data_IF_068781557681
#
_entry.id   IF_068781557681
#
_cell.length_a   1.000
_cell.length_b   1.000
_cell.length_c   1.000
_cell.angle_alpha   90.00
_cell.angle_beta   90.00
_cell.angle_gamma   90.00
#
_symmetry.space_group_name_H-M   'P 1'
#
loop_
_entity.id
_entity.type
_entity.pdbx_description
1 polymer ?
#
# COMPACT_ATOMS: atom_id res chain seq x y z
N UNK A 1 30.11 -17.43 25.66
CA UNK A 1 28.85 -16.95 25.91
C UNK A 1 28.51 -15.48 25.19
N UNK A 2 29.41 -14.24 25.79
CA UNK A 2 29.85 -12.88 25.28
C UNK A 2 29.17 -12.56 24.25
N UNK A 3 29.59 -13.07 22.99
CA UNK A 3 29.88 -13.03 21.59
C UNK A 3 28.48 -13.21 20.57
N UNK A 4 27.67 -14.25 21.56
CA UNK A 4 26.52 -14.84 21.05
C UNK A 4 25.26 -13.72 21.57
N UNK A 5 25.09 -13.31 23.00
CA UNK A 5 24.66 -12.05 22.89
C UNK A 5 24.40 -10.92 22.30
N UNK A 6 25.57 -10.54 21.73
CA UNK A 6 25.74 -9.30 21.23
C UNK A 6 25.51 -9.16 19.69
N UNK A 7 25.56 -10.80 18.95
CA UNK A 7 25.13 -11.09 17.64
C UNK A 7 23.72 -11.09 17.81
N UNK A 8 22.82 -11.77 18.77
CA UNK A 8 21.43 -11.35 19.23
C UNK A 8 21.23 -10.18 19.15
N UNK A 9 21.32 -9.58 20.05
CA UNK A 9 21.53 -7.52 20.42
C UNK A 9 21.36 -6.71 18.97
N UNK A 10 22.36 -7.31 18.19
CA UNK A 10 22.59 -6.80 16.60
C UNK A 10 21.10 -7.38 15.41
N UNK A 11 20.97 -8.33 15.42
CA UNK A 11 19.63 -8.76 14.97
C UNK A 11 18.29 -8.24 15.42
N UNK A 12 18.54 -8.29 16.98
CA UNK A 12 16.77 -7.09 17.51
C UNK A 12 16.68 -5.77 16.80
N UNK A 13 17.79 -5.48 16.62
CA UNK A 13 18.06 -3.75 16.73
C UNK A 13 17.82 -3.72 14.93
N UNK A 14 18.30 -4.31 13.82
CA UNK A 14 17.27 -4.66 12.28
C UNK A 14 15.93 -4.33 11.83
N UNK A 15 15.40 -4.22 13.02
CA UNK A 15 14.10 -4.62 12.48
C UNK A 15 13.00 -3.15 12.45
N UNK A 16 13.57 -1.80 12.75
CA UNK A 16 13.11 -0.58 12.92
C UNK A 16 13.42 -0.16 11.69
N UNK A 17 12.97 -0.01 10.86
CA UNK A 17 13.86 0.03 9.54
C UNK A 17 13.04 0.97 8.00
N UNK A 18 11.83 0.79 8.02
CA UNK A 18 10.97 1.76 7.33
C UNK A 18 10.72 2.69 7.87
N UNK A 19 10.40 4.46 7.32
CA UNK A 19 10.19 5.45 7.85
C UNK A 19 9.44 6.67 6.88
N UNK A 20 8.80 6.16 6.75
CA UNK A 20 7.29 6.94 6.23
C UNK A 20 5.89 6.32 6.96
N UNK A 21 4.75 7.43 7.24
CA UNK A 21 3.79 6.68 7.92
C UNK A 21 3.27 5.41 6.92
N UNK A 22 3.54 5.13 6.02
CA UNK A 22 2.75 4.01 5.25
C UNK A 22 3.72 2.62 5.53
N UNK A 23 5.02 3.16 5.48
CA UNK A 23 6.16 2.26 6.21
C UNK A 23 6.10 1.70 7.43
N UNK A 24 5.39 2.74 8.31
CA UNK A 24 4.71 2.62 9.46
C UNK A 24 4.01 1.47 9.77
N UNK A 25 2.81 1.10 8.66
CA UNK A 25 1.45 0.36 8.54
C UNK A 25 1.94 -0.96 8.09
N UNK A 26 2.81 -0.94 7.62
CA UNK A 26 3.44 -2.28 6.85
C UNK A 26 4.50 -3.43 7.78
N UNK A 27 3.94 -4.34 7.76
CA UNK A 27 4.33 -5.59 8.78
C UNK A 27 5.62 -5.69 8.64
N UNK A 28 6.76 -5.94 8.98
CA UNK A 28 7.92 -6.32 9.20
C UNK A 28 8.00 -7.71 8.80
N UNK A 29 7.43 -8.79 9.33
CA UNK A 29 7.37 -10.25 9.07
C UNK A 29 5.76 -10.22 9.85
N UNK A 30 5.36 -11.61 8.20
CA UNK A 30 4.58 -12.58 8.69
C UNK A 30 4.47 -13.76 9.36
N UNK A 31 5.71 -14.24 9.57
CA UNK A 31 5.93 -15.26 10.56
C UNK A 31 5.64 -15.44 11.98
N UNK A 32 5.21 -16.33 12.35
CA UNK A 32 4.74 -16.68 13.39
C UNK A 32 6.09 -16.57 14.69
N UNK A 33 6.12 -16.47 15.77
CA UNK A 33 7.18 -16.25 16.94
C UNK A 33 6.93 -17.59 17.22
N UNK A 34 8.07 -18.31 17.83
CA UNK A 34 7.61 -19.66 18.26
C UNK A 34 7.51 -19.16 19.92
N UNK A 35 7.90 -18.04 20.43
CA UNK A 35 7.38 -17.21 21.96
C UNK A 35 5.83 -17.07 21.72
N UNK A 36 4.91 -17.64 20.89
CA UNK A 36 3.84 -17.26 20.75
C UNK A 36 2.84 -18.41 21.14
N UNK A 37 3.60 -19.57 20.76
CA UNK A 37 3.41 -21.18 20.68
C UNK A 37 2.45 -21.38 22.17
N UNK A 38 1.41 -21.68 22.00
CA UNK A 38 -0.03 -22.05 22.65
C UNK A 38 -0.18 -20.71 23.45
N UNK A 39 -0.46 -19.28 22.88
CA UNK A 39 -0.73 -18.31 23.78
C UNK A 39 -1.82 -17.66 23.14
N UNK A 40 -2.86 -17.13 24.10
CA UNK A 40 -3.73 -16.87 23.76
C UNK A 40 -3.31 -14.88 24.45
N UNK A 41 -3.57 -13.81 23.06
CA UNK A 41 -3.35 -12.64 23.47
C UNK A 41 -4.43 -11.47 22.87
N UNK A 42 -4.09 -10.70 23.56
CA UNK A 42 -5.01 -9.39 23.32
C UNK A 42 -3.81 -8.36 22.13
N UNK A 43 -4.07 -7.68 20.54
CA UNK A 43 -3.21 -7.29 20.39
C UNK A 43 -4.47 -5.79 20.00
N UNK A 44 -4.19 -4.68 19.64
CA UNK A 44 -4.86 -3.09 19.36
C UNK A 44 -4.08 -3.08 18.45
N UNK A 45 -4.16 -2.92 17.14
CA UNK A 45 -3.69 -1.45 15.93
C UNK A 45 -4.59 -0.54 15.86
N UNK A 46 -4.34 0.35 16.02
CA UNK A 46 -5.10 1.95 16.25
C UNK A 46 -4.49 2.80 15.27
N UNK A 47 -4.42 3.80 15.02
CA UNK A 47 -4.39 5.10 14.01
C UNK A 47 -5.17 6.18 13.79
N UNK A 48 -4.97 7.03 14.90
CA UNK A 48 -5.26 8.25 14.94
C UNK A 48 -4.56 9.37 13.70
N UNK A 49 -5.21 10.29 12.97
CA UNK A 49 -4.44 10.43 11.42
C UNK A 49 -5.14 12.05 11.36
N UNK A 50 -4.67 12.93 11.04
CA UNK A 50 -5.11 13.85 10.46
C UNK A 50 -4.10 14.79 8.83
N UNK A 51 -5.24 14.10 7.49
CA UNK A 51 -4.05 14.52 6.54
C UNK A 51 -5.15 16.18 6.10
N UNK A 52 -4.67 16.88 5.51
CA UNK A 52 -4.86 18.25 4.84
C UNK A 52 -3.96 17.96 3.06
N UNK A 53 -4.94 17.92 2.65
CA UNK A 53 -4.75 17.38 0.56
C UNK A 53 -4.97 18.93 0.44
N UNK A 54 -4.00 20.08 -0.35
CA UNK A 54 -4.07 21.27 -0.79
C UNK A 54 -3.94 20.48 -2.38
N UNK A 55 -5.39 20.73 -2.82
CA UNK A 55 -5.07 20.35 -4.57
C UNK A 55 -6.13 21.08 -5.48
N UNK A 56 -5.44 22.17 -6.00
CA UNK A 56 -6.14 22.96 -6.77
C UNK A 56 -5.87 22.08 -8.51
N UNK A 57 -5.87 21.15 -8.59
CA UNK A 57 -5.61 20.45 -9.68
C UNK A 57 -6.69 20.51 -10.87
N UNK A 58 -6.55 20.03 -11.72
CA UNK A 58 -7.77 19.28 -12.85
C UNK A 58 -7.73 18.53 -12.91
N UNK A 59 -6.76 17.30 -12.03
CA UNK A 59 -6.40 15.69 -11.60
C UNK A 59 -7.12 15.57 -10.72
N UNK A 60 -7.45 16.21 -9.52
CA UNK A 60 -7.96 16.17 -8.93
C UNK A 60 -8.57 17.35 -7.78
N UNK A 61 -9.46 17.45 -6.54
CA UNK A 61 -9.81 18.46 -5.64
C UNK A 61 -9.10 18.19 -4.56
N UNK A 62 -8.59 19.01 -3.77
CA UNK A 62 -8.33 19.11 -2.41
C UNK A 62 -9.09 18.65 -1.39
N UNK A 63 -9.23 18.13 -0.60
CA UNK A 63 -9.96 18.04 0.83
C UNK A 63 -9.00 17.60 2.42
N UNK A 64 -9.53 17.68 3.17
CA UNK A 64 -9.18 17.65 4.57
C UNK A 64 -9.98 16.32 5.31
N UNK A 65 -9.07 15.07 5.93
CA UNK A 65 -9.03 13.72 6.42
C UNK A 65 -9.07 13.58 7.61
N UNK A 66 -9.72 14.15 8.91
CA UNK A 66 -9.04 13.78 10.08
C UNK A 66 -10.18 12.42 10.54
N UNK A 67 -9.60 11.36 11.19
CA UNK A 67 -9.78 10.16 11.71
C UNK A 67 -9.44 9.39 12.25
N UNK A 68 -9.92 8.34 12.67
CA UNK A 68 -9.37 7.05 13.51
C UNK A 68 -9.95 5.94 13.05
N UNK A 69 -9.33 4.97 12.73
CA UNK A 69 -9.61 3.27 12.85
C UNK A 69 -8.87 2.45 14.03
N UNK A 70 -9.28 1.58 14.38
CA UNK A 70 -8.89 0.82 15.44
C UNK A 70 -9.46 -0.87 15.30
N UNK A 71 -8.58 -1.48 15.61
CA UNK A 71 -8.33 -3.06 15.41
C UNK A 71 -8.56 -3.66 16.67
N UNK A 72 -9.20 -4.10 17.32
CA UNK A 72 -9.32 -5.28 19.00
C UNK A 72 -9.10 -6.04 18.05
N UNK A 73 -8.01 -7.42 18.50
CA UNK A 73 -8.11 -8.60 17.90
C UNK A 73 -7.60 -9.85 19.45
N UNK A 74 -8.24 -11.22 19.27
CA UNK A 74 -8.08 -11.97 19.79
C UNK A 74 -6.79 -12.94 19.05
N UNK A 75 -5.67 -13.14 19.30
CA UNK A 75 -5.23 -13.86 18.67
C UNK A 75 -3.97 -15.13 19.18
N UNK A 76 -5.01 -16.12 18.71
CA UNK A 76 -4.70 -17.32 19.50
C UNK A 76 -3.47 -18.25 18.50
N UNK A 77 -2.53 -19.09 19.10
CA UNK A 77 -1.68 -19.67 18.31
C UNK A 77 -1.34 -21.04 18.97
N UNK A 78 -2.22 -21.76 18.48
CA UNK A 78 -2.64 -23.12 18.67
C UNK A 78 -0.78 -23.71 18.47
N UNK A 79 -0.35 -24.25 17.30
CA UNK A 79 0.33 -24.64 16.41
C UNK A 79 1.50 -23.69 16.25
N UNK A 80 2.71 -24.16 16.00
CA UNK A 80 3.76 -23.35 15.67
C UNK A 80 3.72 -22.55 14.36
N UNK A 81 3.09 -23.05 13.08
CA UNK A 81 2.24 -23.20 12.18
C UNK A 81 0.79 -22.55 11.87
N UNK A 82 0.39 -21.83 13.09
CA UNK A 82 -1.22 -21.74 12.77
C UNK A 82 -0.99 -20.56 14.03
N UNK A 83 -2.17 -19.77 13.01
CA UNK A 83 -2.15 -18.18 14.35
C UNK A 83 -4.17 -17.83 13.57
N UNK A 84 -4.71 -17.91 14.48
CA UNK A 84 -6.22 -17.50 14.34
C UNK A 84 -6.20 -15.94 14.74
N UNK A 85 -7.02 -15.30 14.19
CA UNK A 85 -7.20 -13.73 15.09
C UNK A 85 -8.52 -13.56 14.82
N UNK A 86 -9.69 -12.86 15.74
CA UNK A 86 -11.02 -12.96 15.73
C UNK A 86 -11.39 -11.19 16.33
N UNK A 87 -11.94 -10.67 15.84
CA UNK A 87 -11.77 -9.13 16.07
C UNK A 87 -12.62 -8.22 15.60
N UNK A 88 -12.33 -6.94 15.30
CA UNK A 88 -13.52 -6.26 14.80
C UNK A 88 -12.23 -5.02 14.11
N UNK A 89 -12.61 -4.63 12.96
CA UNK A 89 -12.27 -2.89 12.38
C UNK A 89 -13.10 -2.19 12.54
N UNK A 90 -13.18 -0.84 13.27
CA UNK A 90 -13.77 0.07 12.95
C UNK A 90 -12.93 1.53 12.87
N UNK A 91 -13.78 2.12 11.62
CA UNK A 91 -13.30 3.31 11.57
C UNK A 91 -14.17 4.80 11.45
N UNK A 92 -13.58 5.64 11.97
CA UNK A 92 -14.47 6.93 11.85
C UNK A 92 -13.23 8.06 11.44
N UNK A 93 -13.87 8.45 10.66
CA UNK A 93 -13.96 9.69 10.27
C UNK A 93 -14.51 11.23 9.63
N UNK A 94 -13.54 12.46 9.01
CA UNK A 94 -14.84 13.32 8.78
C UNK A 94 -13.85 13.81 7.77
N UNK A 95 -14.42 14.77 6.88
CA UNK A 95 -14.00 15.18 5.87
C UNK A 95 -14.14 13.98 4.41
N UNK A 96 -13.90 14.13 3.37
CA UNK A 96 -14.00 13.12 2.54
C UNK A 96 -14.50 11.64 2.63
N UNK A 97 -15.48 11.62 2.61
CA UNK A 97 -15.49 9.96 2.59
C UNK A 97 -15.63 9.32 0.99
N UNK A 98 -15.06 9.88 -0.17
CA UNK A 98 -15.18 9.28 -0.60
C UNK A 98 -13.88 9.62 -1.38
N UNK A 99 -13.12 8.37 -2.08
CA UNK A 99 -11.44 8.51 -2.27
C UNK A 99 -11.72 9.56 -3.70
N UNK A 100 -11.02 10.57 -3.97
CA UNK A 100 -11.27 11.37 -5.23
C UNK A 100 -10.72 10.36 -6.54
N UNK A 101 -11.16 9.34 -6.63
CA UNK A 101 -10.95 8.29 -7.70
C UNK A 101 -12.34 7.30 -7.96
N UNK A 102 -13.08 7.90 -8.74
CA UNK A 102 -14.24 7.13 -9.28
C UNK A 102 -14.28 5.66 -9.45
N UNK A 103 -12.72 5.22 -10.09
CA UNK A 103 -12.45 3.66 -10.40
C UNK A 103 -12.98 3.03 -8.46
N UNK A 104 -12.87 3.92 -7.46
CA UNK A 104 -13.02 2.99 -6.41
C UNK A 104 -14.26 3.39 -5.98
N UNK A 105 -15.40 3.30 -6.73
CA UNK A 105 -16.74 3.83 -6.16
C UNK A 105 -16.97 2.56 -5.67
N UNK A 106 -16.74 1.13 -5.64
CA UNK A 106 -16.88 0.05 -5.06
C UNK A 106 -15.97 -0.61 -3.99
N UNK A 107 -14.91 -0.03 -3.72
CA UNK A 107 -14.12 -0.02 -2.83
C UNK A 107 -14.26 0.46 -1.83
N UNK A 108 -14.80 -0.72 -1.07
CA UNK A 108 -15.94 -0.03 0.24
C UNK A 108 -17.03 0.48 0.29
N UNK A 109 -18.28 -0.08 0.74
CA UNK A 109 -20.11 0.54 0.66
C UNK A 109 -20.30 1.44 1.13
N UNK A 110 -19.13 2.74 0.14
CA UNK A 110 -19.65 4.43 0.34
C UNK A 110 -20.88 4.51 -0.44
N UNK A 111 -21.97 4.39 -0.57
CA UNK A 111 -22.69 5.20 -1.38
C UNK A 111 -23.08 5.98 -0.99
N UNK A 112 -23.06 6.85 -2.32
CA UNK A 112 -24.47 8.31 -2.03
C UNK A 112 -22.94 9.54 -1.47
N UNK A 113 -23.78 10.48 -1.79
CA UNK A 113 -23.28 11.57 -1.62
C UNK A 113 -21.93 11.91 -1.01
N UNK A 114 -21.14 13.12 -1.21
CA UNK A 114 -19.56 13.83 -0.76
C UNK A 114 -20.48 13.68 0.76
N UNK A 115 -20.58 12.89 1.67
CA UNK A 115 -20.67 13.21 2.81
C UNK A 115 -19.22 13.47 3.53
N UNK A 116 -19.38 14.46 4.43
CA UNK A 116 -18.06 14.88 5.13
C UNK A 116 -17.82 13.95 6.70
N UNK A 117 -18.14 13.41 7.09
CA UNK A 117 -18.14 11.94 7.98
C UNK A 117 -18.83 10.82 7.67
N UNK A 118 -18.09 10.10 8.53
CA UNK A 118 -18.87 8.59 8.60
C UNK A 118 -18.07 7.48 9.73
N UNK A 119 -19.29 6.56 9.32
CA UNK A 119 -18.44 5.55 10.98
C UNK A 119 -18.79 4.31 10.50
N UNK A 120 -18.14 2.84 10.66
CA UNK A 120 -18.60 1.68 10.42
C UNK A 120 -17.36 1.18 11.28
N UNK A 121 -18.23 -0.60 11.68
CA UNK A 121 -17.34 -1.70 11.66
C UNK A 121 -18.02 -2.89 10.83
N UNK A 122 -16.61 -3.60 11.38
CA UNK A 122 -16.67 -4.33 10.24
C UNK A 122 -15.93 -5.93 10.73
N UNK A 123 -16.64 -6.95 10.96
CA UNK A 123 -15.97 -8.27 11.70
C UNK A 123 -14.40 -8.51 11.22
N UNK A 124 -13.87 -9.08 12.53
CA UNK A 124 -12.00 -9.13 11.80
C UNK A 124 -12.08 -10.48 11.98
N UNK A 125 -11.65 -11.50 10.98
CA UNK A 125 -11.36 -12.78 11.24
C UNK A 125 -10.14 -13.09 10.37
N UNK A 126 -9.07 -13.64 10.74
CA UNK A 126 -8.01 -14.11 9.96
C UNK A 126 -7.18 -15.31 10.05
N UNK A 127 -7.04 -16.09 9.25
CA UNK A 127 -6.11 -17.51 9.22
C UNK A 127 -5.15 -17.52 8.64
N UNK A 128 -4.10 -17.89 9.70
CA UNK A 128 -2.71 -17.85 9.15
C UNK A 128 -1.65 -18.88 9.23
N UNK A 129 -1.42 -19.71 8.21
CA UNK A 129 -0.46 -20.91 8.54
C UNK A 129 0.94 -20.47 7.77
N UNK A 130 1.54 -21.03 8.41
CA UNK A 130 3.33 -20.67 8.25
C UNK A 130 4.08 -21.95 8.15
N UNK A 131 4.35 -22.01 6.45
CA UNK A 131 5.49 -23.32 6.40
C UNK A 131 6.68 -22.78 5.99
N UNK A 132 7.93 -23.30 5.71
CA UNK A 132 8.85 -23.33 5.72
C UNK A 132 9.55 -21.85 5.17
N UNK A 133 8.91 -21.38 3.74
CA UNK A 133 9.49 -20.56 3.21
C UNK A 133 7.57 -19.77 2.73
N UNK A 134 6.54 -20.36 2.98
CA UNK A 134 5.32 -19.65 2.63
C UNK A 134 4.43 -19.51 4.35
N UNK A 135 3.77 -18.37 3.75
CA UNK A 135 2.90 -18.25 4.39
C UNK A 135 1.14 -18.28 3.70
N UNK A 136 0.87 -18.68 4.21
CA UNK A 136 -0.82 -18.81 3.60
C UNK A 136 -1.74 -18.10 4.64
N UNK A 137 -2.38 -16.98 4.09
CA UNK A 137 -3.48 -16.11 4.96
C UNK A 137 -4.47 -16.33 4.51
N UNK A 138 -6.09 -16.27 5.16
CA UNK A 138 -7.55 -16.35 4.66
C UNK A 138 -8.12 -15.36 5.72
N UNK A 139 -9.30 -14.88 5.22
CA UNK A 139 -10.08 -14.00 5.75
C UNK A 139 -9.86 -12.40 5.45
N UNK A 140 -9.64 -11.63 6.60
CA UNK A 140 -8.54 -9.86 6.50
C UNK A 140 -7.17 -10.21 6.38
N UNK A 141 -6.73 -10.51 4.94
CA UNK A 141 -5.20 -10.26 4.34
C UNK A 141 -4.34 -9.21 4.85
N UNK A 142 -3.29 -9.70 4.61
CA UNK A 142 -2.56 -8.17 4.98
C UNK A 142 -2.30 -7.00 3.59
N UNK A 143 -3.16 -6.91 3.50
CA UNK A 143 -3.90 -5.82 2.57
C UNK A 143 -3.06 -3.94 2.35
N UNK A 144 -3.37 -3.70 1.55
CA UNK A 144 -3.01 -1.74 1.61
C UNK A 144 -1.35 -1.87 1.41
N UNK A 145 -0.21 -1.12 2.26
CA UNK A 145 0.79 -0.84 2.45
C UNK A 145 1.58 -1.79 2.46
N UNK A 146 1.08 -2.82 2.86
CA UNK A 146 1.85 -4.72 2.93
C UNK A 146 2.11 -4.98 1.60
N UNK A 147 1.41 -5.19 0.79
CA UNK A 147 1.68 -5.56 -0.93
C UNK A 147 2.79 -4.97 -1.52
N UNK A 148 3.15 -3.30 -0.62
CA UNK A 148 4.91 -2.98 -1.29
C UNK A 148 4.69 -2.72 -2.63
N UNK A 149 3.58 -2.39 -3.10
CA UNK A 149 2.90 -1.80 -4.49
C UNK A 149 3.98 -0.36 -4.56
N UNK A 150 4.61 -0.11 -5.94
CA UNK A 150 5.32 1.14 -5.77
C UNK A 150 4.20 2.11 -6.15
N UNK A 151 4.71 3.28 -6.01
CA UNK A 151 3.64 4.41 -5.78
C UNK A 151 2.69 4.99 -6.86
N UNK A 152 3.18 4.76 -8.04
CA UNK A 152 2.20 5.04 -9.18
C UNK A 152 0.75 4.04 -9.02
N UNK A 153 1.39 2.73 -8.62
CA UNK A 153 0.15 1.58 -8.40
C UNK A 153 -1.02 1.93 -7.15
N UNK A 154 0.05 2.02 -5.83
CA UNK A 154 -0.68 2.02 -5.02
C UNK A 154 -0.28 3.45 -3.89
N UNK A 155 -2.04 3.93 -3.72
CA UNK A 155 -2.08 5.31 -2.95
C UNK A 155 -2.09 4.97 -1.83
N UNK A 156 -1.10 5.80 -1.11
CA UNK A 156 -0.49 5.00 0.37
C UNK A 156 -1.92 5.31 1.41
N UNK A 157 -2.48 6.80 1.06
CA UNK A 157 -3.44 7.47 1.71
C UNK A 157 -4.62 6.49 1.80
N UNK A 158 -4.82 5.42 1.04
CA UNK A 158 -6.62 4.52 1.08
C UNK A 158 -5.82 3.62 2.08
N UNK A 159 -4.96 3.78 3.23
CA UNK A 159 -4.77 3.05 4.59
C UNK A 159 -5.24 3.89 5.57
N UNK A 160 -5.63 5.23 5.06
CA UNK A 160 -6.54 5.95 6.27
C UNK A 160 -8.16 5.52 6.43
N UNK A 161 -8.46 5.46 4.91
CA UNK A 161 -10.11 5.31 5.65
C UNK A 161 -10.86 4.18 4.55
N UNK A 162 -10.05 3.19 3.98
CA UNK A 162 -10.29 2.19 3.35
C UNK A 162 -10.56 0.83 4.21
N UNK A 163 -11.75 -0.37 4.20
CA UNK A 163 -11.37 -1.19 4.96
C UNK A 163 -10.54 -2.21 4.30
N UNK A 164 -10.50 -3.04 5.60
CA UNK A 164 -9.45 -4.39 5.53
C UNK A 164 -9.84 -4.72 4.30
N UNK A 165 -8.95 -5.68 3.33
CA UNK A 165 -8.75 -6.48 2.42
C UNK A 165 -9.33 -7.81 2.57
N UNK A 166 -10.22 -8.63 2.51
CA UNK A 166 -10.59 -10.07 2.79
C UNK A 166 -10.36 -10.81 1.10
N UNK A 167 -9.84 -12.07 2.29
CA UNK A 167 -10.09 -13.24 0.87
C UNK A 167 -8.77 -13.67 1.05
N UNK A 168 -7.51 -14.10 0.15
CA UNK A 168 -6.56 -14.86 0.40
C UNK A 168 -5.41 -14.75 -0.01
N UNK A 169 -4.39 -15.01 0.64
CA UNK A 169 -3.34 -14.13 0.59
C UNK A 169 -1.49 -15.28 0.31
N UNK A 170 -1.02 -15.30 -0.07
CA UNK A 170 0.29 -15.96 -0.24
C UNK A 170 1.32 -14.86 -0.32
N UNK A 171 2.48 -15.18 0.96
CA UNK A 171 3.15 -14.71 1.15
C UNK A 171 4.58 -15.55 0.96
N UNK A 172 5.33 -15.21 0.30
CA UNK A 172 6.92 -16.47 0.32
C UNK A 172 8.34 -15.26 0.17
N UNK A 173 8.86 -15.98 1.30
CA UNK A 173 10.14 -15.41 1.38
C UNK A 173 11.23 -16.12 1.37
N UNK A 174 12.18 -16.08 0.91
CA UNK A 174 13.49 -16.87 0.88
C UNK A 174 14.55 -16.67 0.31
N UNK A 175 15.84 -16.17 1.71
CA UNK A 175 17.11 -15.24 1.80
C UNK A 175 17.87 -17.00 1.37
N UNK A 176 18.83 -16.57 -0.19
CA UNK A 176 20.10 -17.71 -0.57
C UNK A 176 18.93 -18.77 -1.38
N UNK A 177 18.43 -18.32 -2.87
CA UNK A 177 18.08 -19.26 -3.63
C UNK A 177 19.14 -19.67 -4.46
N UNK A 178 20.20 -19.79 -4.61
CA UNK A 178 21.28 -19.99 -5.35
C UNK A 178 22.68 -19.66 -5.17
N UNK A 179 23.63 -20.53 -5.78
CA UNK A 179 25.03 -19.28 -6.24
C UNK A 179 25.20 -18.80 -7.29
N UNK A 180 23.89 -18.54 -8.09
CA UNK A 180 24.01 -18.04 -9.18
C UNK A 180 23.21 -17.11 -9.38
N UNK A 181 23.46 -15.53 -8.71
CA UNK A 181 23.03 -14.36 -9.04
C UNK A 181 21.30 -13.90 -8.24
N UNK A 182 20.34 -14.77 -7.97
CA UNK A 182 19.32 -14.39 -7.49
C UNK A 182 19.40 -14.87 -5.86
N UNK A 183 19.59 -14.15 -5.20
CA UNK A 183 20.08 -13.98 -3.57
C UNK A 183 18.86 -13.93 -2.82
N UNK A 184 17.84 -13.45 -2.86
CA UNK A 184 16.74 -13.04 -2.15
C UNK A 184 15.55 -13.31 -2.70
N UNK A 185 14.08 -13.85 -2.46
CA UNK A 185 13.01 -13.55 -3.20
C UNK A 185 12.04 -13.07 -2.07
N UNK A 186 11.05 -12.15 -2.35
CA UNK A 186 10.16 -11.67 -1.70
C UNK A 186 8.74 -11.60 -2.76
N UNK A 187 7.89 -12.27 -2.39
CA UNK A 187 6.62 -12.67 -3.25
C UNK A 187 5.30 -12.32 -2.50
N UNK A 188 4.58 -11.57 -2.47
CA UNK A 188 3.15 -11.59 -1.92
C UNK A 188 2.27 -11.47 -3.42
N UNK A 189 1.31 -12.71 -3.21
CA UNK A 189 0.09 -12.92 -4.24
C UNK A 189 -1.26 -12.28 -3.26
N UNK A 190 -2.14 -12.05 -3.80
CA UNK A 190 -3.28 -12.32 -3.43
C UNK A 190 -4.39 -12.07 -4.16
N UNK A 191 -5.64 -12.14 -3.95
CA UNK A 191 -7.10 -12.10 -4.10
C UNK A 191 -7.84 -11.18 -2.89
N UNK A 192 -8.45 -10.05 -3.42
CA UNK A 192 -8.95 -9.60 -2.31
C UNK A 192 -10.44 -9.29 -2.67
N UNK A 193 -11.49 -10.06 -2.21
CA UNK A 193 -13.17 -9.95 -2.82
C UNK A 193 -13.73 -8.94 -2.11
N UNK A 194 -13.88 -8.16 -3.04
CA UNK A 194 -14.72 -6.58 -2.74
C UNK A 194 -16.05 -6.77 -2.44
N UNK A 195 -17.21 -7.50 -3.28
CA UNK A 195 -18.47 -7.80 -3.26
C UNK A 195 -19.15 -8.62 -4.35
N UNK A 196 -20.29 -8.83 -3.73
CA UNK A 196 -21.17 -9.81 -4.73
C UNK A 196 -22.27 -9.04 -4.82
N UNK A 197 -23.35 -9.62 -5.29
CA UNK A 197 -24.76 -9.24 -5.89
C UNK A 197 -25.23 -8.89 -4.81
N UNK A 198 -25.48 -7.51 -4.62
CA UNK A 198 -26.67 -7.53 -3.54
C UNK A 198 -27.56 -6.30 -4.31
N UNK A 199 -27.42 -5.04 -5.34
CA UNK A 199 -28.25 -4.30 -5.82
C UNK A 199 -28.45 -4.34 -7.01
N UNK A 200 -29.45 -3.39 -7.28
CA UNK A 200 -30.00 -3.25 -8.98
C UNK A 200 -28.65 -2.67 -9.43
N UNK A 201 -28.24 -1.98 -9.08
CA UNK A 201 -27.22 -0.76 -9.60
C UNK A 201 -25.32 -1.11 -9.88
N UNK A 202 -25.43 -2.39 -9.01
CA UNK A 202 -24.08 -2.68 -8.61
C UNK A 202 -23.36 -3.94 -9.44
N UNK A 203 -22.45 -3.58 -9.96
CA UNK A 203 -21.83 -5.73 -10.59
C UNK A 203 -22.08 -6.31 -10.08
N UNK A 204 -22.53 -7.64 -9.96
CA UNK A 204 -22.59 -8.52 -9.53
C UNK A 204 -21.35 -9.67 -9.03
N UNK A 205 -20.22 -9.12 -9.36
CA UNK A 205 -18.81 -9.15 -8.53
C UNK A 205 -18.16 -8.17 -8.82
N UNK A 206 -17.38 -8.19 -7.62
CA UNK A 206 -16.05 -7.41 -7.82
C UNK A 206 -14.82 -7.82 -7.20
N UNK A 207 -13.57 -8.13 -7.69
CA UNK A 207 -12.30 -8.41 -6.65
C UNK A 207 -11.26 -7.99 -7.27
N UNK A 208 -10.19 -7.89 -6.60
CA UNK A 208 -8.62 -7.83 -7.10
C UNK A 208 -8.30 -8.88 -6.60
N UNK A 209 -7.26 -9.24 -8.09
CA UNK A 209 -6.14 -9.95 -7.83
C UNK A 209 -4.86 -9.20 -7.93
N UNK A 210 -4.20 -9.43 -7.18
CA UNK A 210 -2.63 -9.06 -7.15
C UNK A 210 -1.50 -9.75 -6.87
N UNK A 211 -0.26 -9.89 -7.30
CA UNK A 211 0.87 -10.41 -7.32
C UNK A 211 1.92 -8.79 -7.24
N UNK A 212 3.00 -8.75 -5.87
CA UNK A 212 4.14 -8.00 -6.27
C UNK A 212 5.49 -8.96 -5.65
N UNK A 213 6.20 -8.75 -6.33
CA UNK A 213 7.93 -9.81 -6.35
C UNK A 213 9.07 -8.61 -5.88
N UNK A 214 9.98 -8.90 -5.03
CA UNK A 214 11.30 -8.59 -5.24
C UNK A 214 12.47 -9.52 -5.35
N UNK A 215 13.47 -9.18 -6.58
CA UNK A 215 13.84 -10.67 -6.42
C UNK A 215 15.15 -10.18 -6.58
N UNK A 216 16.20 -10.31 -5.19
CA UNK A 216 17.52 -9.70 -5.27
C UNK A 216 18.52 -10.47 -5.72
N UNK A 217 19.51 -9.60 -6.65
CA UNK A 217 20.05 -9.85 -7.71
C UNK A 217 21.69 -9.82 -7.19
N UNK A 218 22.27 -9.50 -5.81
CA UNK A 218 23.24 -9.87 -5.37
C UNK A 218 23.43 -9.96 -3.78
N UNK A 219 24.18 -10.78 -3.34
CA UNK A 219 24.81 -11.38 -2.09
C UNK A 219 24.53 -10.13 -1.03
N UNK A 220 23.86 -10.84 0.00
CA UNK A 220 23.54 -9.70 0.95
C UNK A 220 24.59 -9.53 1.87
N UNK A 221 25.83 -9.57 2.10
CA UNK A 221 26.91 -8.97 2.47
C UNK A 221 27.24 -7.39 1.79
N UNK A 222 26.71 -7.29 0.28
CA UNK A 222 27.18 -5.91 0.01
C UNK A 222 26.36 -4.96 0.76
N UNK A 223 27.23 -3.91 0.54
CA UNK A 223 26.47 -2.68 1.12
C UNK A 223 25.38 -1.90 -0.13
N UNK A 224 25.70 -2.74 -1.46
CA UNK A 224 24.82 -2.44 -2.37
C UNK A 224 24.15 -3.75 -2.72
N UNK A 225 22.71 -3.33 -2.61
CA UNK A 225 21.85 -4.43 -2.83
C UNK A 225 20.87 -4.42 -4.22
N UNK A 226 21.05 -4.81 -4.97
CA UNK A 226 19.88 -4.29 -6.14
C UNK A 226 18.83 -5.55 -6.06
N UNK A 227 17.91 -5.10 -6.12
CA UNK A 227 16.70 -6.04 -6.99
C UNK A 227 15.98 -5.61 -8.17
N UNK A 228 14.99 -6.67 -8.35
CA UNK A 228 13.92 -6.48 -9.36
C UNK A 228 12.67 -6.14 -8.54
N UNK A 229 11.97 -4.94 -8.62
CA UNK A 229 10.59 -5.35 -8.55
C UNK A 229 10.01 -5.99 -9.60
N UNK A 230 9.04 -6.38 -9.40
CA UNK A 230 7.66 -6.94 -10.45
C UNK A 230 6.54 -6.98 -9.95
N UNK A 231 5.95 -6.05 -10.92
CA UNK A 231 4.41 -5.92 -9.67
C UNK A 231 2.98 -6.59 -10.93
N UNK A 232 1.85 -6.88 -10.54
CA UNK A 232 0.46 -6.90 -11.41
C UNK A 232 -0.47 -6.51 -10.30
N UNK A 233 -1.48 -5.44 -10.72
CA UNK A 233 -2.94 -5.45 -10.24
C UNK A 233 -3.84 -5.32 -11.39
N UNK A 234 -5.08 -6.64 -11.47
CA UNK A 234 -5.98 -6.79 -11.99
C UNK A 234 -7.51 -6.79 -10.89
N UNK A 235 -8.40 -5.62 -11.79
CA UNK A 235 -9.47 -5.49 -11.05
C UNK A 235 -10.42 -6.17 -11.83
N UNK A 236 -10.98 -7.05 -11.58
CA UNK A 236 -12.46 -7.32 -12.25
C UNK A 236 -13.92 -7.00 -11.65
N UNK A 237 -15.07 -6.77 -12.39
CA UNK A 237 -16.13 -6.12 -11.98
C UNK A 237 -16.99 -6.93 -13.10
N UNK A 238 -18.48 -7.25 -12.20
CA UNK A 238 -19.21 -7.74 -13.43
C UNK A 238 -19.03 -9.26 -13.39
N UNK A 239 -20.01 -10.18 -14.12
CA UNK A 239 -20.50 -11.24 -14.16
C UNK A 239 -21.12 -11.89 -15.23
N UNK A 240 -21.98 -12.83 -15.44
CA UNK A 240 -22.65 -13.50 -16.49
C UNK A 240 -24.24 -12.76 -16.35
N UNK A 241 -24.66 -12.60 -15.45
CA UNK A 241 -25.93 -12.01 -14.90
C UNK A 241 -25.77 -10.42 -14.53
N UNK A 242 -24.10 -9.61 -14.93
CA UNK A 242 -24.42 -8.26 -15.04
C UNK A 242 -25.18 -7.40 -15.51
N UNK A 243 -26.35 -6.61 -14.51
CA UNK A 243 -27.41 -5.61 -15.30
C UNK A 243 -26.54 -4.40 -15.65
N UNK A 244 -25.67 -3.71 -14.76
CA UNK A 244 -24.90 -2.41 -14.79
C UNK A 244 -25.04 -2.02 -16.46
N UNK A 245 -25.03 -0.80 -16.56
CA UNK A 245 -25.26 -0.13 -17.84
C UNK A 245 -23.50 -0.44 -18.50
N UNK A 246 -22.52 -0.34 -17.40
CA UNK A 246 -21.30 -0.61 -18.06
C UNK A 246 -20.70 -1.91 -18.37
N UNK A 247 -21.66 -2.74 -18.06
CA UNK A 247 -21.11 -4.29 -18.45
C UNK A 247 -19.87 -4.79 -17.53
N UNK A 248 -19.27 -5.74 -18.02
CA UNK A 248 -18.04 -6.65 -17.47
C UNK A 248 -16.92 -5.71 -17.75
N UNK A 249 -16.18 -5.07 -16.55
CA UNK A 249 -14.83 -4.68 -17.17
C UNK A 249 -14.13 -5.66 -16.17
N UNK A 250 -12.85 -5.47 -16.98
CA UNK A 250 -11.30 -6.08 -16.38
C UNK A 250 -9.93 -4.60 -17.05
N UNK A 251 -9.52 -4.62 -16.09
CA UNK A 251 -8.57 -3.15 -15.50
C UNK A 251 -7.42 -4.14 -15.18
N UNK A 252 -5.95 -3.81 -15.53
CA UNK A 252 -5.18 -4.08 -15.18
C UNK A 252 -3.68 -2.63 -15.21
N UNK A 253 -3.20 -2.90 -13.91
CA UNK A 253 -1.50 -2.48 -14.14
C UNK A 253 -0.70 -3.18 -13.85
N UNK A 254 0.75 -3.18 -14.71
CA UNK A 254 1.58 -3.75 -14.26
C UNK A 254 3.16 -2.98 -14.11
N UNK A 255 4.12 -3.17 -13.39
CA UNK A 255 5.31 -2.64 -13.27
C UNK A 255 6.38 -3.62 -13.69
N UNK A 256 7.82 -3.30 -13.61
CA UNK A 256 8.68 -3.68 -13.92
C UNK A 256 9.92 -2.92 -13.66
N UNK A 257 10.86 -3.35 -13.06
CA UNK A 257 11.92 -2.13 -12.28
C UNK A 257 12.74 -2.88 -12.09
N UNK A 258 14.04 -1.42 -11.89
CA UNK A 258 15.55 -2.18 -11.29
C UNK A 258 15.72 -1.55 -10.08
N UNK A 259 15.95 -1.75 -9.15
CA UNK A 259 16.37 -0.71 -7.59
C UNK A 259 17.26 -1.21 -6.93
N UNK A 260 17.61 -0.20 -6.04
CA UNK A 260 18.82 -0.45 -5.44
C UNK A 260 18.54 0.39 -3.86
N UNK A 261 19.40 -0.97 -2.83
CA UNK A 261 19.27 -0.37 -1.63
C UNK A 261 21.34 0.03 -1.49
N UNK A 262 21.08 0.78 -0.61
CA UNK A 262 22.70 1.42 -0.25
C UNK A 262 22.87 1.50 0.91
N UNK A 263 23.94 0.91 1.61
CA UNK A 263 23.38 1.09 3.27
C UNK A 263 24.84 1.39 3.85
N UNK A 264 25.49 3.02 3.77
CA UNK A 264 26.03 3.87 4.02
C UNK A 264 26.56 3.38 5.64
N UNK A 265 27.86 3.31 5.85
CA UNK A 265 28.34 3.27 7.24
C UNK A 265 28.91 4.83 7.66
N UNK A 266 27.69 6.05 7.51
CA UNK A 266 27.94 6.60 8.28
C UNK A 266 26.76 7.22 9.57
N UNK A 267 27.06 7.50 10.76
CA UNK A 267 26.20 7.93 11.88
C UNK A 267 24.91 8.72 11.28
N UNK A 268 24.57 9.33 10.56
CA UNK A 268 23.31 10.07 9.92
C UNK A 268 22.48 8.93 9.31
N UNK A 269 22.81 8.52 7.97
CA UNK A 269 22.21 8.31 7.13
C UNK A 269 22.07 6.31 7.36
N UNK A 270 20.88 6.36 7.19
CA UNK A 270 20.78 4.45 7.41
C UNK A 270 20.90 3.71 5.94
N UNK A 271 20.14 4.24 5.29
CA UNK A 271 19.94 3.37 3.88
C UNK A 271 19.81 4.54 2.92
N UNK A 272 19.88 4.74 1.75
CA UNK A 272 20.18 5.39 0.50
C UNK A 272 19.65 4.35 -0.47
N UNK A 273 17.98 4.41 -1.19
CA UNK A 273 17.33 3.96 -2.17
C UNK A 273 16.81 4.99 -3.61
N UNK A 274 17.10 3.88 -4.57
CA UNK A 274 16.80 3.89 -6.26
C UNK A 274 16.53 3.06 -6.73
N UNK A 275 14.72 3.52 -7.51
CA UNK A 275 14.55 2.43 -8.62
C UNK A 275 13.69 3.43 -9.64
N UNK A 276 13.99 2.69 -10.60
CA UNK A 276 13.55 3.58 -12.14
C UNK A 276 12.38 2.13 -12.53
N UNK A 277 11.03 2.13 -13.05
CA UNK A 277 10.37 1.09 -13.54
C UNK A 277 9.98 1.58 -14.58
N UNK A 278 9.09 0.93 -15.40
CA UNK A 278 8.40 0.78 -16.65
C UNK A 278 7.07 0.18 -15.96
N UNK A 279 5.74 1.16 -15.95
CA UNK A 279 4.66 0.73 -15.96
C UNK A 279 3.67 0.47 -17.19
N UNK A 280 2.67 -0.58 -17.56
CA UNK A 280 1.52 -0.33 -18.58
C UNK A 280 0.40 -0.73 -17.66
N UNK A 281 -0.72 0.37 -18.09
CA UNK A 281 -2.06 0.22 -17.96
C UNK A 281 -2.96 -1.07 -18.88
N UNK A 282 -3.80 -1.69 -18.89
CA UNK A 282 -4.22 -2.13 -19.65
C UNK A 282 -5.81 -2.11 -19.66
N UNK A 283 -6.88 -2.16 -20.44
CA UNK A 283 -8.37 -2.24 -20.42
C UNK A 283 -8.77 -3.50 -21.04
N UNK A 284 -8.86 -4.98 -20.72
CA UNK A 284 -9.25 -6.19 -21.11
C UNK A 284 -10.27 -6.07 -21.81
N UNK A 285 -11.24 -5.65 -20.98
CA UNK A 285 -12.89 -5.62 -21.33
C UNK A 285 -13.58 -4.11 -20.88
N UNK A 286 -14.70 -3.66 -20.98
CA UNK A 286 -14.87 -3.04 -20.30
C UNK A 286 -14.49 -1.73 -21.40
N UNK A 287 -15.15 -0.15 -20.90
CA UNK A 287 -15.19 1.40 -21.69
C UNK A 287 -14.88 2.61 -20.57
N UNK A 288 -14.65 1.63 -19.32
CA UNK A 288 -14.41 2.51 -18.46
C UNK A 288 -13.02 4.55 -18.29
N UNK A 289 -12.13 3.26 -19.05
CA UNK A 289 -11.44 4.52 -20.12
C UNK A 289 -11.08 4.25 -21.23
N UNK A 290 -11.32 5.71 -22.10
CA UNK A 290 -11.11 6.19 -23.25
C UNK A 290 -9.98 5.41 -24.16
N UNK A 291 -9.37 4.51 -23.08
CA UNK A 291 -8.27 3.96 -24.36
C UNK A 291 -8.18 2.46 -23.61
N UNK A 292 -7.43 1.69 -24.47
CA UNK A 292 -7.23 0.36 -23.82
C UNK A 292 -5.84 0.30 -23.21
N UNK A 293 -5.05 1.07 -23.76
CA UNK A 293 -3.55 0.33 -23.39
C UNK A 293 -2.72 2.02 -23.09
N UNK A 294 -2.36 1.93 -22.03
CA UNK A 294 -1.38 3.28 -21.87
C UNK A 294 0.54 2.89 -20.93
N UNK A 295 1.60 3.61 -21.30
CA UNK A 295 2.75 3.14 -20.71
C UNK A 295 3.23 4.37 -19.77
N UNK A 296 3.71 4.25 -19.12
CA UNK A 296 4.49 5.14 -18.16
C UNK A 296 5.97 4.67 -17.60
N UNK A 297 6.18 5.75 -17.05
CA UNK A 297 8.31 5.73 -16.51
C UNK A 297 7.94 6.26 -15.21
N UNK A 298 8.89 5.61 -14.46
CA UNK A 298 9.08 6.24 -12.57
C UNK A 298 10.29 6.24 -12.26
N UNK A 299 10.75 7.04 -12.06
CA UNK A 299 12.11 7.09 -11.07
C UNK A 299 12.08 7.62 -9.40
N UNK A 300 12.33 6.67 -8.92
CA UNK A 300 12.70 7.41 -7.71
C UNK A 300 13.92 7.59 -6.74
N UNK A 301 14.58 8.02 -6.04
CA UNK A 301 15.52 8.54 -5.04
C UNK A 301 14.69 8.73 -3.69
N UNK A 302 15.66 8.21 -2.56
CA UNK A 302 15.60 8.64 -1.33
C UNK A 302 16.08 8.39 -0.06
N UNK A 303 16.16 8.26 1.06
CA UNK A 303 17.47 8.39 2.04
C UNK A 303 16.48 8.14 3.52
N UNK A 304 16.81 7.03 4.11
CA UNK A 304 16.31 6.74 5.82
C UNK A 304 17.35 7.55 6.31
N UNK A 305 17.35 8.30 7.62
CA UNK A 305 18.38 8.89 8.07
C UNK A 305 18.27 7.85 9.85
N UNK A 306 19.03 8.23 10.48
CA UNK A 306 18.54 7.48 12.20
C UNK A 306 17.66 8.04 12.82
N UNK A 307 17.32 9.35 12.74
CA UNK A 307 16.35 9.85 13.91
C UNK A 307 14.91 9.63 13.48
N UNK A 308 14.67 9.08 12.70
CA UNK A 308 13.24 8.61 12.14
C UNK A 308 12.64 9.65 10.58
N UNK A 309 13.69 9.97 10.21
CA UNK A 309 13.56 11.50 9.66
C UNK A 309 13.59 10.18 7.64
N UNK A 310 12.99 10.54 7.15
CA UNK A 310 13.00 10.25 5.38
C UNK A 310 13.00 11.17 4.78
N UNK A 311 13.32 11.30 3.02
CA UNK A 311 13.34 11.72 2.38
C UNK A 311 12.83 11.50 1.07
N UNK A 312 11.91 11.24 0.27
CA UNK A 312 12.04 10.87 -0.82
C UNK A 312 11.78 11.57 -2.05
N UNK A 313 12.00 11.67 -3.47
CA UNK A 313 12.31 12.43 -4.17
C UNK A 313 11.72 11.68 -5.61
N UNK A 314 10.88 12.13 -7.16
CA UNK A 314 10.83 11.46 -7.50
C UNK A 314 9.96 12.08 -8.75
N UNK A 315 10.25 11.45 -10.01
CA UNK A 315 9.53 11.84 -11.29
C UNK A 315 8.31 10.35 -11.90
N UNK A 316 7.49 10.94 -12.72
CA UNK A 316 6.43 10.09 -13.47
C UNK A 316 6.42 10.49 -14.15
N UNK A 317 6.48 9.58 -15.73
CA UNK A 317 5.74 10.31 -16.90
C UNK A 317 5.38 9.46 -17.56
N UNK A 318 4.09 9.88 -18.45
CA UNK A 318 3.31 9.53 -19.36
C UNK A 318 3.09 9.77 -20.24
N UNK A 319 3.87 9.41 -21.49
CA UNK A 319 4.12 10.19 -23.09
C UNK A 319 2.38 10.64 -23.49
N UNK A 320 1.51 9.36 -23.12
CA UNK A 320 -0.13 9.50 -23.49
C UNK A 320 -0.77 9.37 -22.75
N UNK A 321 -1.37 8.09 -22.66
CA UNK A 321 -2.16 7.23 -21.61
C UNK A 321 -1.69 6.46 -20.25
N UNK A 322 -1.81 7.07 -19.71
CA UNK A 322 -2.36 5.90 -18.17
C UNK A 322 -2.95 5.96 -17.20
N UNK A 323 -3.26 5.16 -16.64
CA UNK A 323 -4.24 5.24 -15.39
C UNK A 323 -3.39 4.01 -14.18
N UNK A 324 -3.66 4.72 -13.31
CA UNK A 324 -3.35 3.94 -12.05
C UNK A 324 -4.87 3.63 -11.38
N UNK A 325 -4.94 1.95 -11.38
CA UNK A 325 -6.19 1.77 -10.56
C UNK A 325 -6.34 2.15 -9.21
N UNK A 326 -4.88 1.74 -8.46
CA UNK A 326 -5.34 1.91 -6.92
C UNK A 326 -3.95 3.48 -6.43
N UNK A 327 -3.79 4.17 -7.76
CA UNK A 327 -2.81 4.96 -7.54
C UNK A 327 -2.98 6.26 -7.02
N UNK A 328 -2.11 7.41 -6.94
CA UNK A 328 -2.01 8.58 -6.19
C UNK A 328 -2.73 9.56 -7.86
N UNK A 329 -3.88 10.18 -7.90
CA UNK A 329 -4.33 10.81 -9.38
C UNK A 329 -3.20 11.76 -9.97
N UNK A 330 -1.94 12.10 -9.24
CA UNK A 330 -1.20 12.51 -9.54
C UNK A 330 -0.33 11.62 -10.40
N UNK A 331 -0.38 10.70 -10.63
CA UNK A 331 0.25 9.30 -11.67
C UNK A 331 -0.76 8.96 -12.22
N UNK A 332 -1.53 9.95 -13.08
CA UNK A 332 -2.62 9.32 -14.38
C UNK A 332 -3.03 10.29 -14.78
N UNK A 333 -3.43 10.21 -16.55
CA UNK A 333 -3.74 10.68 -17.13
C UNK A 333 -5.39 11.38 -17.47
N UNK A 334 -6.18 10.16 -16.27
CA UNK A 334 -7.51 10.20 -16.58
C UNK A 334 -7.31 11.21 -14.91
N UNK A 335 -8.59 12.11 -15.33
CA UNK A 335 -9.07 13.29 -14.00
C UNK A 335 -9.86 12.57 -13.43
N UNK A 336 -9.41 12.14 -12.31
CA UNK A 336 -11.06 12.23 -11.38
C UNK A 336 -12.06 13.14 -10.59
N UNK A 337 -11.65 14.28 -11.07
CA UNK A 337 -12.82 15.43 -10.91
C UNK A 337 -13.24 15.54 -12.00
N UNK A 338 -13.35 15.25 -13.53
CA UNK A 338 -14.58 15.14 -14.62
C UNK A 338 -14.08 14.69 -15.43
N UNK A 339 -13.20 13.47 -15.10
CA UNK A 339 -13.26 12.21 -15.92
C UNK A 339 -12.34 12.62 -17.18
N UNK A 340 -11.79 13.84 -17.55
CA UNK A 340 -11.32 14.31 -18.74
C UNK A 340 -10.06 13.40 -18.94
N UNK A 341 -9.29 12.96 -19.94
CA UNK A 341 -8.46 12.21 -20.53
C UNK A 341 -7.14 13.13 -21.31
N UNK A 342 -5.92 13.31 -20.44
CA UNK A 342 -5.11 14.02 -20.77
C UNK A 342 -4.72 14.33 -21.40
N UNK A 343 -3.45 14.16 -22.75
CA UNK A 343 -2.55 13.90 -23.47
C UNK A 343 -1.36 14.10 -23.13
N UNK A 344 -1.07 13.17 -21.92
CA UNK A 344 0.42 12.85 -20.83
C UNK A 344 0.52 13.84 -20.06
N UNK A 345 1.30 13.23 -18.83
CA UNK A 345 1.51 13.89 -17.75
C UNK A 345 2.95 13.61 -17.47
N UNK A 346 3.27 14.91 -17.05
CA UNK A 346 4.71 14.54 -16.08
C UNK A 346 4.29 15.36 -15.13
N UNK A 347 4.76 14.37 -13.29
CA UNK A 347 4.81 14.59 -12.77
C UNK A 347 6.02 14.43 -11.82
N UNK A 348 6.52 15.58 -10.93
CA UNK A 348 7.61 15.92 -9.98
C UNK A 348 7.08 15.75 -8.52
N UNK A 349 7.59 14.53 -7.67
CA UNK A 349 7.51 15.05 -6.29
C UNK A 349 8.47 14.61 -5.65
N UNK A 350 8.05 15.33 -4.22
CA UNK A 350 8.85 15.14 -2.91
C UNK A 350 7.96 14.59 -1.68
N UNK A 351 8.57 13.59 -1.07
CA UNK A 351 7.61 13.58 -0.21
C UNK A 351 8.88 13.38 1.37
N UNK A 352 8.42 13.80 2.25
CA UNK A 352 8.70 13.96 3.37
C UNK A 352 8.39 13.52 5.11
N UNK A 353 9.06 12.78 5.94
CA UNK A 353 8.16 12.19 7.14
C UNK A 353 9.07 12.17 7.96
N UNK A 354 8.68 12.54 8.77
CA UNK A 354 9.21 12.24 10.73
C UNK A 354 8.14 11.17 11.51
N UNK A 355 9.05 10.65 12.18
CA UNK A 355 8.24 9.62 12.98
C UNK A 355 9.06 9.66 14.54
N UNK A 356 8.58 9.74 15.51
CA UNK A 356 9.13 9.20 16.46
C UNK A 356 8.19 8.12 17.56
N UNK A 357 9.47 7.21 18.01
CA UNK A 357 8.46 5.80 18.54
C UNK A 357 9.11 6.17 19.96
N UNK A 358 8.01 6.24 21.25
CA UNK A 358 8.42 6.52 22.44
C UNK A 358 8.30 5.44 23.04
N UNK A 359 7.45 4.49 22.85
CA UNK A 359 7.26 3.20 23.40
C UNK A 359 7.89 1.92 22.72
N UNK A 360 7.56 0.83 22.39
CA UNK A 360 7.61 0.13 21.35
C UNK A 360 6.45 -0.50 20.68
N UNK A 361 4.97 0.06 21.16
CA UNK A 361 4.10 0.13 20.68
C UNK A 361 3.33 1.51 20.34
N UNK A 362 3.90 2.76 20.21
CA UNK A 362 3.34 4.17 20.12
C UNK A 362 4.34 4.72 19.34
N UNK A 363 3.72 5.02 18.28
CA UNK A 363 4.45 5.77 16.91
C UNK A 363 3.99 7.26 16.90
N UNK A 364 4.73 8.39 16.96
CA UNK A 364 3.80 9.66 16.40
C UNK A 364 4.77 10.38 15.26
N UNK A 365 3.86 10.35 14.42
CA UNK A 365 4.74 10.87 13.10
C UNK A 365 3.90 12.24 12.42
N UNK A 366 4.50 12.59 11.51
CA UNK A 366 4.24 13.93 10.32
C UNK A 366 4.94 13.72 9.17
N UNK A 367 4.05 14.02 8.47
CA UNK A 367 4.59 13.62 6.52
C UNK A 367 4.25 15.37 5.93
N UNK A 368 4.94 15.51 4.91
CA UNK A 368 4.56 16.39 3.79
C UNK A 368 4.68 15.87 3.17
N UNK A 369 3.80 16.12 1.23
CA UNK A 369 3.75 15.85 0.12
C UNK A 369 4.13 16.76 -0.45
N UNK A 370 4.90 17.06 -1.73
CA UNK A 370 4.45 18.26 -3.06
C UNK A 370 4.67 17.44 -4.16
N UNK A 371 3.21 17.87 -5.22
CA UNK A 371 3.70 17.37 -6.38
C UNK A 371 3.51 18.26 -7.55
N UNK A 372 4.48 18.53 -8.46
CA UNK A 372 4.50 19.56 -9.34
C UNK A 372 4.38 18.65 -10.76
N UNK A 373 3.32 18.93 -11.26
CA UNK A 373 2.07 18.49 -12.22
C UNK A 373 2.16 19.67 -13.30
N UNK A 374 3.10 18.80 -15.03
CA UNK A 374 2.92 19.48 -15.77
C UNK A 374 1.84 18.44 -16.92
N UNK A 375 0.24 18.79 -17.33
CA UNK A 375 -0.53 18.25 -17.75
C UNK A 375 -0.50 18.85 -19.44
N UNK A 376 -0.77 17.87 -19.94
CA UNK A 376 -1.21 17.98 -21.36
C UNK A 376 -2.20 18.03 -21.90
N UNK A 377 -3.11 18.95 -22.93
CA UNK A 377 -3.85 19.10 -23.25
C UNK A 377 -5.09 17.93 -22.92
N UNK A 378 -6.23 18.73 -22.51
CA UNK A 378 -7.62 17.31 -22.92
C UNK A 378 -8.82 18.31 -24.30
N UNK A 379 -9.96 17.74 -24.00
CA UNK A 379 -10.84 18.18 -24.42
C UNK A 379 -11.33 19.43 -24.16
N UNK A 380 -11.22 19.11 -22.77
CA UNK A 380 -11.96 20.88 -22.11
C UNK A 380 -10.68 21.68 -21.36
N UNK A 381 -9.39 21.31 -21.65
CA UNK A 381 -8.15 22.11 -20.49
C UNK A 381 -7.22 22.34 -22.04
N UNK A 382 -7.06 23.36 -21.82
CA UNK A 382 -5.22 23.84 -22.12
C UNK A 382 -4.44 23.01 -21.69
N UNK A 383 -3.12 22.57 -21.98
CA UNK A 383 -1.90 22.20 -21.13
C UNK A 383 -1.79 23.23 -19.69
N UNK A 384 -1.46 22.89 -18.35
CA UNK A 384 -1.38 23.61 -17.34
C UNK A 384 -0.11 23.10 -16.69
N UNK A 385 0.37 23.65 -15.75
CA UNK A 385 1.34 23.38 -15.05
C UNK A 385 0.40 23.55 -13.24
N UNK A 386 1.01 22.60 -12.31
CA UNK A 386 0.03 23.15 -11.17
C UNK A 386 1.09 22.19 -10.34
N UNK A 387 1.20 23.41 -9.42
CA UNK A 387 1.62 22.46 -8.01
C UNK A 387 0.49 22.42 -6.20
N UNK A 388 0.97 21.01 -6.27
CA UNK A 388 -0.01 20.85 -5.20
C UNK A 388 0.42 20.36 -4.30
N UNK A 389 0.14 20.21 -2.84
CA UNK A 389 0.92 19.56 -1.50
C UNK A 389 -0.02 19.08 -0.80
N UNK A 390 0.39 18.32 -0.02
CA UNK A 390 -0.32 17.83 1.53
C UNK A 390 0.25 17.39 2.68
N UNK A 391 -0.09 17.71 4.11
CA UNK A 391 0.47 17.60 5.15
C UNK A 391 -0.20 16.38 5.80
N UNK A 392 0.20 15.61 6.67
CA UNK A 392 -0.50 14.89 7.80
C UNK A 392 0.02 15.06 9.35
N UNK A 393 -0.51 13.89 10.19
CA UNK A 393 -0.04 14.38 11.30
C UNK A 393 -0.71 12.63 11.90
N UNK A 394 0.15 11.86 12.44
CA UNK A 394 -0.67 10.51 13.04
C UNK A 394 -0.13 10.06 14.46
N UNK A 395 -1.15 9.54 15.00
CA UNK A 395 -0.43 9.01 16.25
C UNK A 395 -0.95 7.17 15.88
N UNK A 396 -0.13 6.31 15.58
CA UNK A 396 -0.37 4.60 15.88
C UNK A 396 0.13 4.20 17.27
N UNK A 397 -0.83 3.25 17.55
CA UNK A 397 -0.75 2.24 18.84
C UNK A 397 -0.98 0.83 18.50
N UNK A 398 -0.09 0.50 18.90
CA UNK A 398 -0.24 -1.16 18.56
C UNK A 398 0.36 -1.97 20.02
N UNK A 399 -0.20 -1.76 20.81
CA UNK A 399 0.00 -2.75 22.18
C UNK A 399 -0.16 -4.59 21.35
N UNK A 400 0.12 -5.68 22.18
CA UNK A 400 -0.38 -6.76 22.09
C UNK A 400 0.22 -6.88 23.85
N UNK A 401 -0.75 -7.72 24.42
CA UNK A 401 -1.06 -7.86 25.79
C UNK A 401 -1.24 -9.69 26.03
N UNK A 402 -0.34 -10.57 26.32
CA UNK A 402 -0.43 -12.20 26.62
C UNK A 402 -1.60 -12.19 27.86
N UNK A 403 -2.20 -12.45 27.61
CA UNK A 403 -3.60 -13.33 28.48
C UNK A 403 -3.34 -14.73 29.34
N UNK A 404 -2.88 -15.51 28.27
CA UNK A 404 -2.74 -17.05 28.58
C UNK A 404 -1.52 -17.75 27.83
N UNK A 405 -1.06 -18.39 28.45
CA UNK A 405 0.13 -19.15 27.78
C UNK A 405 0.07 -21.00 28.78
N UNK A 406 -0.30 -22.11 27.58
CA UNK A 406 -0.66 -23.38 28.14
C UNK A 406 0.73 -24.21 27.45
#
# INVERSE_FOLDING_TARGET
MKRAATSLIVCLIVQSLCAQMWDQLAKSSYRIRQSDLRALRVEVDALTFFRDNEYSSKLTKGYSLPGLWVEPKLVYTPLSQIELELGAHALIFNGANKYPCYVYHDVGRWKGSQHQHGAHALPWLRAKANFKHLTVVMGDIYGGQNHRLSTPLWNAEANLSQDPEMGFQLLWDRNKIGTSGIWNCHMDTWLNWQSYIFEEDSHQEAFTVGSAWEVGLLPAWSKVKWYMPLQVVIQHRGGEQDTTSMGVQTLCNASVGLGMHWYPTTRTVKRVNAEASVLATYQQSGTLWPFDAGVAYHVTAGADFRRGISLRAGAFRAPRHFVSLYGNPFFSTLSVRDGESHRGITTAYLHADYHYTFHHDYVLGAEAEAYQCWLGRSTLHQRSDELNFSFGIYLRVHPSILLKKW
#
